data_IF_366768580928
#
_entry.id   IF_366768580928
#
_cell.length_a   1.000
_cell.length_b   1.000
_cell.length_c   1.000
_cell.angle_alpha   90.00
_cell.angle_beta   90.00
_cell.angle_gamma   90.00
#
_symmetry.space_group_name_H-M   'P 1'
#
loop_
_entity.id
_entity.type
_entity.pdbx_description
1 polymer ?
#
# COMPACT_ATOMS: atom_id res chain seq x y z
N UNK A 1 -40.24 54.31 3.54
CA UNK A 1 -40.29 53.29 3.29
C UNK A 1 -39.35 53.03 1.77
N UNK A 2 -38.14 53.10 1.31
CA UNK A 2 -37.13 53.53 2.31
C UNK A 2 -35.75 52.38 1.97
N UNK A 3 -34.46 51.93 2.00
CA UNK A 3 -34.25 53.17 0.85
C UNK A 3 -33.21 52.70 0.47
N UNK A 4 -32.91 52.55 -1.26
CA UNK A 4 -31.25 52.31 -1.56
C UNK A 4 -31.02 54.37 -1.59
N UNK A 5 -29.56 53.81 -1.59
CA UNK A 5 -28.43 55.33 -1.83
C UNK A 5 -27.65 55.13 -2.28
N UNK A 6 -26.70 55.46 -3.22
CA UNK A 6 -25.62 55.57 -4.11
C UNK A 6 -25.10 56.76 -3.26
N UNK A 7 -23.80 57.04 -3.27
CA UNK A 7 -22.59 57.75 -3.58
C UNK A 7 -20.85 57.00 -3.76
N UNK A 8 -20.49 57.01 -4.96
CA UNK A 8 -19.99 58.39 -5.64
C UNK A 8 -18.52 58.69 -4.06
N UNK A 9 -17.53 58.52 -4.57
CA UNK A 9 -16.84 58.45 -5.65
C UNK A 9 -15.22 58.17 -5.79
N UNK A 10 -14.28 57.71 -6.84
CA UNK A 10 -13.32 58.36 -7.48
C UNK A 10 -11.92 58.01 -6.36
N UNK A 11 -11.18 56.69 -6.48
CA UNK A 11 -9.57 57.15 -7.03
C UNK A 11 -8.43 57.04 -5.90
N UNK A 12 -7.43 55.97 -5.91
CA UNK A 12 -6.60 56.26 -7.75
C UNK A 12 -4.93 55.42 -7.01
N UNK A 13 -4.86 54.60 -7.83
CA UNK A 13 -3.53 53.26 -8.20
C UNK A 13 -3.55 52.92 -6.93
N UNK A 14 -2.75 51.48 -6.80
CA UNK A 14 -1.73 50.46 -7.43
C UNK A 14 -1.12 49.53 -6.62
N UNK A 15 -0.81 48.52 -7.41
CA UNK A 15 -0.13 48.04 -8.79
C UNK A 15 -0.20 46.73 -9.10
N UNK A 16 -0.32 45.60 -9.92
CA UNK A 16 0.27 44.58 -10.70
C UNK A 16 1.18 44.65 -11.84
N UNK A 17 1.73 43.94 -12.63
CA UNK A 17 1.70 42.33 -12.45
C UNK A 17 3.33 42.25 -11.72
N UNK A 18 4.40 41.26 -12.34
CA UNK A 18 4.04 40.45 -13.70
C UNK A 18 6.04 39.18 -13.57
N UNK A 19 5.73 38.23 -14.28
CA UNK A 19 6.63 37.64 -15.41
C UNK A 19 7.70 36.63 -14.94
N UNK A 20 7.51 35.27 -14.79
CA UNK A 20 8.67 34.75 -15.53
C UNK A 20 9.62 34.72 -16.08
N UNK A 21 10.54 34.13 -15.42
CA UNK A 21 12.29 33.75 -16.02
C UNK A 21 12.89 32.58 -15.34
N UNK A 22 13.16 31.37 -14.97
CA UNK A 22 14.01 30.77 -16.34
C UNK A 22 15.32 30.47 -15.92
N UNK A 23 15.61 29.06 -15.87
CA UNK A 23 17.49 28.24 -16.06
C UNK A 23 18.29 28.55 -14.45
N UNK A 24 18.87 27.22 -14.55
CA UNK A 24 19.86 26.71 -14.50
C UNK A 24 20.78 26.85 -13.19
N UNK A 25 21.56 25.84 -12.43
CA UNK A 25 22.69 25.99 -11.72
C UNK A 25 24.02 26.53 -12.23
N UNK A 26 25.16 26.54 -11.66
CA UNK A 26 25.64 26.42 -10.22
C UNK A 26 26.94 27.45 -10.22
N UNK A 27 27.43 26.88 -9.23
CA UNK A 27 28.99 27.35 -8.51
C UNK A 27 28.96 28.81 -7.29
N UNK A 28 29.94 28.77 -6.39
CA UNK A 28 31.12 28.04 -5.89
C UNK A 28 31.38 28.08 -4.51
N UNK A 29 32.64 27.43 -4.29
CA UNK A 29 33.34 27.86 -3.09
C UNK A 29 33.43 28.82 -2.33
N UNK A 30 33.17 29.52 -1.16
CA UNK A 30 34.36 30.40 -0.43
C UNK A 30 34.11 29.59 0.82
N UNK A 31 36.07 28.98 1.44
CA UNK A 31 36.27 28.90 2.73
C UNK A 31 36.81 30.34 3.27
N UNK A 32 36.40 30.86 4.62
CA UNK A 32 37.24 31.67 5.44
C UNK A 32 37.20 31.22 6.76
N UNK A 33 38.58 31.36 7.40
CA UNK A 33 38.56 30.47 9.04
C UNK A 33 39.17 31.94 9.78
N UNK A 34 38.56 32.19 10.76
CA UNK A 34 38.77 32.56 12.00
C UNK A 34 39.06 32.02 13.25
N UNK A 35 40.93 32.30 13.72
CA UNK A 35 41.30 32.58 14.77
C UNK A 35 40.79 33.08 16.23
N UNK A 36 40.82 32.53 17.43
CA UNK A 36 42.03 31.77 18.13
C UNK A 36 41.30 32.22 20.05
N UNK A 37 41.90 31.23 20.72
CA UNK A 37 41.60 31.36 22.39
C UNK A 37 40.07 30.85 22.54
N UNK A 38 39.56 30.28 23.65
CA UNK A 38 40.46 30.03 25.25
C UNK A 38 39.89 30.71 25.99
N UNK A 39 39.75 30.54 27.83
CA UNK A 39 40.29 28.66 27.81
C UNK A 39 39.03 28.26 29.02
N UNK A 40 39.30 27.29 29.82
CA UNK A 40 38.31 27.02 30.52
C UNK A 40 38.15 27.20 31.61
N UNK A 41 36.72 26.55 32.20
CA UNK A 41 36.46 26.00 33.30
C UNK A 41 35.16 25.05 33.55
N UNK A 42 34.66 24.44 34.60
CA UNK A 42 34.05 22.72 34.49
C UNK A 42 33.06 22.98 36.08
N UNK A 43 32.43 21.91 36.21
CA UNK A 43 30.96 21.32 35.60
C UNK A 43 29.79 21.24 37.00
N UNK A 44 28.67 20.87 36.62
CA UNK A 44 27.53 20.72 37.34
C UNK A 44 26.72 19.80 36.57
N UNK A 45 25.47 18.94 36.95
CA UNK A 45 25.02 17.84 36.34
C UNK A 45 23.68 17.63 36.47
N UNK A 46 22.97 17.09 35.33
CA UNK A 46 21.65 16.59 34.79
C UNK A 46 21.70 17.46 33.58
N UNK A 47 20.97 15.61 33.02
CA UNK A 47 20.71 14.41 33.37
C UNK A 47 19.84 13.90 32.10
N UNK A 48 20.92 12.85 31.38
CA UNK A 48 20.25 12.32 30.38
C UNK A 48 20.03 12.99 29.41
N UNK A 49 20.94 13.29 28.06
CA UNK A 49 20.80 14.02 26.87
C UNK A 49 21.86 13.35 25.68
N UNK A 50 21.27 13.09 24.81
CA UNK A 50 22.13 12.59 23.71
C UNK A 50 22.62 13.90 23.02
N UNK A 51 24.40 13.54 23.10
CA UNK A 51 25.31 14.40 22.40
C UNK A 51 25.23 13.67 21.24
N UNK A 52 25.55 15.05 19.81
CA UNK A 52 26.17 14.65 19.07
C UNK A 52 26.83 15.89 18.25
N UNK A 53 28.03 15.21 18.15
CA UNK A 53 29.45 15.95 17.92
C UNK A 53 29.34 15.78 16.23
N UNK A 54 30.16 17.45 15.77
CA UNK A 54 30.43 17.27 13.96
C UNK A 54 32.22 16.92 14.18
N UNK A 55 31.99 16.17 13.55
CA UNK A 55 33.96 16.18 12.73
C UNK A 55 33.72 15.32 11.16
N UNK A 56 34.31 15.89 10.18
CA UNK A 56 34.24 15.72 8.77
C UNK A 56 33.03 15.35 8.18
N UNK A 57 31.62 16.01 8.14
CA UNK A 57 30.85 15.71 7.72
C UNK A 57 29.40 14.66 7.96
N UNK A 58 30.13 14.08 8.95
CA UNK A 58 29.10 12.94 9.24
C UNK A 58 28.38 12.65 10.85
N UNK A 59 27.08 12.92 11.26
CA UNK A 59 26.25 12.46 12.42
C UNK A 59 27.07 11.09 12.79
N UNK A 60 27.91 11.39 14.02
CA UNK A 60 28.01 10.08 14.90
C UNK A 60 27.04 9.98 16.25
N UNK A 61 26.29 9.07 16.04
CA UNK A 61 25.78 9.07 17.82
C UNK A 61 26.40 7.89 18.92
N UNK A 62 26.71 8.63 19.88
CA UNK A 62 27.54 7.97 21.04
C UNK A 62 26.39 7.29 21.70
N UNK A 63 26.41 6.07 22.13
CA UNK A 63 25.59 6.02 23.57
C UNK A 63 26.07 4.83 24.41
N UNK A 64 26.24 5.32 25.79
CA UNK A 64 27.33 4.88 27.02
C UNK A 64 26.73 3.37 27.40
N UNK A 65 27.62 2.78 26.99
CA UNK A 65 27.44 0.68 27.25
C UNK A 65 27.95 1.00 29.03
N UNK A 66 26.73 0.65 30.01
CA UNK A 66 26.62 0.31 31.42
C UNK A 66 25.35 -0.80 31.39
N UNK A 67 25.50 -1.59 32.26
CA UNK A 67 24.62 -2.58 32.69
C UNK A 67 23.48 -3.45 31.79
N UNK A 68 24.79 -4.86 32.14
CA UNK A 68 23.71 -5.75 32.06
C UNK A 68 22.33 -6.31 31.37
N UNK A 69 22.73 -6.81 30.18
CA UNK A 69 21.49 -7.88 30.16
C UNK A 69 21.99 -9.25 29.65
N UNK A 70 21.73 -10.56 29.72
CA UNK A 70 22.02 -11.67 29.17
C UNK A 70 21.35 -11.93 28.10
N UNK A 71 22.08 -11.38 26.68
CA UNK A 71 21.76 -12.12 25.70
C UNK A 71 22.69 -13.55 25.06
N UNK A 72 21.75 -14.69 25.26
CA UNK A 72 22.21 -15.22 24.70
C UNK A 72 22.08 -16.13 23.39
N UNK A 73 22.80 -16.80 23.00
CA UNK A 73 23.20 -16.62 21.39
C UNK A 73 23.69 -15.67 20.66
N UNK A 74 24.47 -16.38 19.73
CA UNK A 74 25.42 -15.74 18.73
C UNK A 74 24.91 -14.70 17.74
N UNK A 75 25.12 -13.20 17.64
CA UNK A 75 25.25 -12.61 16.59
C UNK A 75 25.34 -10.51 17.39
N UNK A 76 26.25 -10.04 16.26
CA UNK A 76 26.87 -8.75 16.98
C UNK A 76 26.27 -7.85 15.84
N UNK A 77 26.43 -7.12 15.93
CA UNK A 77 25.51 -5.13 15.23
C UNK A 77 26.62 -5.26 13.95
N UNK A 78 27.85 -5.85 14.49
CA UNK A 78 28.90 -5.56 12.73
C UNK A 78 28.52 -6.01 11.37
N UNK A 79 27.51 -6.90 11.74
CA UNK A 79 27.46 -7.96 10.51
C UNK A 79 26.47 -7.72 9.55
N UNK A 80 25.74 -6.28 9.54
CA UNK A 80 24.80 -5.83 9.14
C UNK A 80 25.00 -4.91 7.73
N UNK A 81 26.41 -4.52 7.85
CA UNK A 81 26.87 -2.72 6.92
C UNK A 81 27.42 -3.29 5.80
N UNK A 82 27.61 -4.43 5.40
CA UNK A 82 28.63 -4.89 4.16
C UNK A 82 27.84 -5.67 2.91
N UNK A 83 26.17 -5.89 2.82
CA UNK A 83 25.35 -6.62 2.08
C UNK A 83 25.22 -5.98 0.65
N UNK A 84 26.14 -4.82 0.19
CA UNK A 84 25.66 -3.69 -0.84
C UNK A 84 26.97 -2.99 -1.52
N UNK A 85 27.77 -4.07 -1.58
CA UNK A 85 29.55 -3.32 -2.82
C UNK A 85 29.61 -4.32 -4.36
N UNK A 86 29.16 -3.81 -5.07
CA UNK A 86 30.08 -3.83 -6.71
C UNK A 86 31.25 -4.30 -6.51
N UNK A 87 31.50 -5.04 -7.41
CA UNK A 87 32.83 -5.34 -7.93
C UNK A 87 34.08 -4.20 -7.29
N UNK A 88 33.52 -2.93 -8.16
CA UNK A 88 34.54 -1.94 -8.14
C UNK A 88 34.74 -1.07 -6.42
N UNK A 89 33.59 -1.38 -6.04
CA UNK A 89 34.24 -0.73 -4.39
C UNK A 89 34.81 -1.67 -3.55
N UNK A 90 34.64 -2.64 -4.01
CA UNK A 90 35.39 -3.72 -2.72
C UNK A 90 37.11 -3.46 -3.06
N UNK A 91 37.53 -3.15 -4.39
CA UNK A 91 38.71 -2.47 -3.99
C UNK A 91 39.27 -0.96 -3.49
N UNK A 92 38.36 -0.16 -3.25
CA UNK A 92 38.67 1.35 -2.87
C UNK A 92 37.90 0.74 -1.12
N UNK A 93 36.97 0.24 -0.63
CA UNK A 93 37.09 -0.46 0.51
C UNK A 93 38.80 -1.05 1.16
N UNK A 94 39.13 -2.36 0.20
CA UNK A 94 40.49 -3.12 0.78
C UNK A 94 41.74 -1.60 0.87
N UNK A 95 41.58 -0.46 -0.12
CA UNK A 95 42.53 0.50 -0.17
C UNK A 95 42.33 1.20 0.99
N UNK A 96 41.23 1.66 1.27
CA UNK A 96 40.74 2.35 2.57
C UNK A 96 41.40 1.74 4.02
N UNK A 97 40.64 0.21 4.00
CA UNK A 97 41.05 -0.05 5.16
C UNK A 97 42.52 -0.38 5.33
N UNK A 98 43.52 -0.60 4.56
CA UNK A 98 44.93 -0.85 4.68
C UNK A 98 45.63 0.60 5.47
N UNK A 99 45.04 1.78 4.90
CA UNK A 99 45.17 3.03 5.13
C UNK A 99 45.17 3.06 7.05
N UNK A 100 44.22 2.58 7.66
CA UNK A 100 43.81 2.21 8.73
C UNK A 100 44.06 1.59 9.93
N UNK A 101 45.29 0.68 9.38
CA UNK A 101 45.68 -0.36 10.18
C UNK A 101 44.73 -1.66 10.14
N UNK A 102 43.76 -1.83 9.64
CA UNK A 102 42.35 -3.35 9.68
C UNK A 102 42.98 -3.76 8.81
N UNK A 103 44.27 -4.22 8.77
CA UNK A 103 44.67 -5.02 7.67
C UNK A 103 44.28 -6.53 7.37
N UNK A 104 44.48 -7.04 8.80
CA UNK A 104 44.66 -8.26 9.28
C UNK A 104 43.55 -9.15 10.10
N UNK A 105 42.39 -8.54 10.63
CA UNK A 105 41.13 -9.36 10.32
C UNK A 105 40.09 -9.67 9.36
N UNK A 106 40.65 -10.26 8.63
CA UNK A 106 40.34 -10.22 7.18
C UNK A 106 40.40 -12.38 6.85
N UNK A 107 40.95 -13.00 7.93
CA UNK A 107 41.03 -14.22 7.04
C UNK A 107 40.18 -15.60 7.77
N UNK A 108 39.35 -15.21 8.24
CA UNK A 108 38.04 -16.47 8.67
C UNK A 108 37.00 -16.21 8.16
N UNK A 109 36.35 -15.36 7.12
CA UNK A 109 34.97 -15.39 6.86
C UNK A 109 34.96 -15.30 4.90
N UNK A 110 35.63 -15.80 4.33
CA UNK A 110 35.33 -16.05 2.80
C UNK A 110 34.80 -17.55 2.44
N UNK A 111 35.23 -18.45 3.23
CA UNK A 111 34.89 -19.98 2.42
C UNK A 111 33.17 -19.99 3.11
N UNK A 112 32.18 -19.04 2.89
CA UNK A 112 31.10 -19.14 3.01
C UNK A 112 30.12 -19.24 1.67
N UNK A 113 30.46 -19.18 0.23
CA UNK A 113 29.87 -19.19 -0.79
C UNK A 113 29.78 -20.50 -1.41
N UNK A 114 29.70 -21.30 -0.76
CA UNK A 114 29.18 -23.23 -1.64
C UNK A 114 28.30 -23.64 -0.83
N UNK A 115 27.45 -23.44 0.43
CA UNK A 115 26.92 -23.97 1.10
C UNK A 115 25.51 -23.06 1.27
N UNK A 116 25.06 -22.09 0.22
CA UNK A 116 23.95 -21.75 0.53
C UNK A 116 23.20 -21.17 -0.99
N UNK A 117 23.07 -22.71 -1.40
CA UNK A 117 21.97 -22.54 -2.55
C UNK A 117 20.72 -22.60 -1.67
N UNK A 118 20.18 -21.88 -1.84
CA UNK A 118 18.94 -21.55 -1.10
C UNK A 118 17.36 -22.34 -1.27
N UNK A 119 17.09 -23.41 -0.68
CA UNK A 119 16.29 -24.25 -1.19
C UNK A 119 14.98 -23.69 -1.31
N UNK A 120 13.90 -23.81 -2.50
CA UNK A 120 13.01 -22.92 -2.70
C UNK A 120 11.80 -24.04 -1.68
N UNK A 121 11.65 -24.20 -0.80
CA UNK A 121 11.04 -25.37 0.49
C UNK A 121 10.57 -24.13 1.36
N UNK A 122 9.01 -24.56 1.56
CA UNK A 122 8.31 -23.54 2.70
C UNK A 122 8.97 -23.83 4.06
N UNK A 123 9.16 -23.17 4.72
CA UNK A 123 9.72 -22.37 6.44
C UNK A 123 8.72 -23.29 7.37
N UNK A 124 7.42 -23.07 6.82
CA UNK A 124 6.21 -23.76 7.60
C UNK A 124 6.31 -24.77 7.32
N UNK A 125 5.65 -25.70 8.53
CA UNK A 125 5.11 -27.35 8.35
C UNK A 125 3.51 -27.02 7.62
N UNK A 126 3.24 -27.44 6.81
CA UNK A 126 2.02 -27.68 5.82
C UNK A 126 0.76 -28.27 6.85
N UNK A 127 -0.44 -27.80 6.91
CA UNK A 127 -1.56 -28.26 7.58
C UNK A 127 -1.85 -29.08 7.15
N UNK A 128 -2.85 -29.73 7.86
CA UNK A 128 -2.64 -31.15 7.58
C UNK A 128 -3.24 -31.41 6.23
N UNK A 129 -2.78 -33.01 5.85
CA UNK A 129 -3.06 -33.28 4.47
C UNK A 129 -4.81 -33.02 4.05
N UNK A 130 -4.40 -32.26 2.55
CA UNK A 130 -5.62 -32.35 1.89
C UNK A 130 -5.74 -33.53 0.99
N UNK A 131 -6.44 -34.52 1.02
CA UNK A 131 -6.54 -35.93 0.01
C UNK A 131 -6.05 -35.91 -0.90
N UNK A 132 -5.12 -36.35 -1.43
CA UNK A 132 -4.52 -36.50 -3.13
C UNK A 132 -5.53 -37.42 -4.60
N UNK A 133 -6.35 -36.91 -4.82
CA UNK A 133 -7.65 -37.59 -5.27
C UNK A 133 -7.99 -36.84 -6.94
N UNK A 134 -6.85 -37.57 -8.12
CA UNK A 134 -7.27 -37.50 -8.98
C UNK A 134 -7.10 -36.32 -10.05
N UNK A 135 -6.77 -36.36 -11.53
CA UNK A 135 -7.20 -35.25 -12.13
C UNK A 135 -8.84 -35.32 -12.42
N UNK A 136 -9.06 -34.02 -11.99
CA UNK A 136 -10.34 -33.71 -12.14
C UNK A 136 -10.89 -32.01 -12.00
N UNK A 137 -11.85 -31.64 -12.68
CA UNK A 137 -12.13 -30.02 -12.10
C UNK A 137 -12.23 -29.77 -10.95
N UNK A 138 -11.59 -28.46 -10.89
CA UNK A 138 -12.16 -27.41 -9.58
C UNK A 138 -13.17 -27.67 -9.18
N UNK A 139 -13.72 -28.48 -7.92
CA UNK A 139 -14.41 -28.71 -6.65
C UNK A 139 -14.46 -27.04 -6.19
N UNK A 140 -15.56 -26.03 -6.63
CA UNK A 140 -15.78 -24.54 -5.86
C UNK A 140 -15.98 -25.09 -4.13
N UNK A 141 -15.33 -24.81 -3.49
CA UNK A 141 -16.09 -24.97 -2.07
C UNK A 141 -17.28 -25.15 -1.60
N UNK A 142 -17.67 -25.58 -0.95
CA UNK A 142 -19.38 -25.73 -0.63
C UNK A 142 -19.63 -24.38 0.03
N UNK A 143 -20.56 -24.21 -0.22
CA UNK A 143 -21.20 -23.01 0.40
C UNK A 143 -21.40 -23.30 1.86
N UNK A 144 -21.25 -22.66 3.03
CA UNK A 144 -21.79 -22.60 4.27
C UNK A 144 -23.12 -22.59 4.33
N UNK A 145 -24.08 -24.20 5.50
CA UNK A 145 -24.85 -24.02 5.82
C UNK A 145 -25.73 -22.60 6.09
N UNK A 146 -24.98 -21.62 6.64
CA UNK A 146 -25.31 -20.71 7.38
C UNK A 146 -25.51 -19.78 6.60
N UNK A 147 -25.34 -19.63 4.82
CA UNK A 147 -25.66 -18.71 4.18
C UNK A 147 -26.26 -18.91 3.09
N UNK A 148 -27.24 -18.30 2.50
CA UNK A 148 -28.24 -18.68 1.42
C UNK A 148 -27.84 -18.24 0.15
N UNK A 149 -27.69 -18.60 -0.62
CA UNK A 149 -27.23 -18.47 -1.66
C UNK A 149 -27.72 -17.14 -3.21
N UNK A 150 -29.19 -16.77 -2.45
CA UNK A 150 -29.87 -15.94 -2.92
C UNK A 150 -29.52 -14.60 -2.52
N UNK A 151 -29.35 -14.50 -1.60
CA UNK A 151 -28.85 -13.61 -0.57
C UNK A 151 -27.29 -13.38 -0.61
N UNK A 152 -26.68 -13.80 -1.40
CA UNK A 152 -25.15 -13.40 -1.19
C UNK A 152 -25.23 -11.86 -2.05
N UNK A 153 -23.77 -10.75 -1.56
CA UNK A 153 -23.62 -9.81 -2.39
C UNK A 153 -22.73 -10.50 -3.75
N UNK A 154 -23.59 -9.46 -5.16
CA UNK A 154 -22.04 -9.79 -5.79
C UNK A 154 -20.69 -8.91 -5.82
N UNK A 155 -20.86 -7.88 -4.92
CA UNK A 155 -19.45 -7.31 -5.18
C UNK A 155 -19.40 -7.26 -3.69
N UNK A 156 -18.46 -7.51 -3.03
CA UNK A 156 -17.37 -7.22 -1.91
C UNK A 156 -16.05 -6.27 -1.98
N UNK A 157 -16.37 -5.23 -1.08
CA UNK A 157 -15.33 -4.35 -0.96
C UNK A 157 -14.08 -4.82 0.50
N UNK A 158 -12.78 -4.84 0.17
CA UNK A 158 -12.41 -5.13 1.17
C UNK A 158 -11.00 -3.97 1.48
N UNK A 159 -11.19 -3.69 2.96
CA UNK A 159 -9.92 -2.73 3.32
C UNK A 159 -9.05 -3.67 3.84
N UNK A 160 -8.02 -4.27 3.67
CA UNK A 160 -6.97 -5.14 3.93
C UNK A 160 -5.89 -4.63 5.15
N UNK A 161 -6.95 -4.40 6.28
CA UNK A 161 -5.66 -3.42 7.31
C UNK A 161 -5.15 -4.57 8.44
N UNK A 162 -4.29 -4.21 9.31
CA UNK A 162 -3.22 -4.67 10.15
C UNK A 162 -1.90 -5.78 9.66
N UNK A 163 -1.33 -5.49 8.58
CA UNK A 163 -0.34 -6.14 8.08
C UNK A 163 1.22 -5.73 9.20
N UNK A 164 1.14 -4.94 9.35
CA UNK A 164 2.17 -3.98 9.88
C UNK A 164 2.24 -4.25 11.48
N UNK A 165 0.86 -4.87 12.00
CA UNK A 165 0.74 -4.69 13.19
C UNK A 165 1.04 -6.30 13.33
N UNK A 166 0.47 -7.30 12.18
CA UNK A 166 0.67 -8.49 12.49
C UNK A 166 1.74 -8.89 12.49
N UNK A 167 3.22 -8.19 11.31
CA UNK A 167 4.54 -8.49 12.15
C UNK A 167 5.00 -8.06 13.09
N UNK A 168 4.49 -6.94 13.53
CA UNK A 168 4.88 -6.31 14.69
C UNK A 168 4.82 -7.24 16.04
N UNK A 169 3.44 -7.51 15.66
CA UNK A 169 2.97 -8.67 17.22
C UNK A 169 3.96 -9.56 17.30
N UNK A 170 4.84 -10.73 15.95
CA UNK A 170 5.17 -11.37 15.95
C UNK A 170 7.76 -11.12 15.64
N UNK A 171 7.59 -9.64 15.77
CA UNK A 171 9.13 -9.50 16.01
C UNK A 171 9.67 -9.23 14.42
N UNK A 172 7.94 -9.18 13.54
CA UNK A 172 9.30 -9.23 11.81
C UNK A 172 8.60 -7.60 11.48
N UNK A 173 9.37 -7.24 10.62
CA UNK A 173 9.13 -6.11 9.62
C UNK A 173 8.08 -5.84 8.92
N UNK A 174 7.48 -5.16 8.59
CA UNK A 174 5.81 -4.63 7.93
C UNK A 174 6.62 -5.44 6.60
N UNK A 175 7.34 -5.92 6.12
CA UNK A 175 7.44 -6.37 4.82
C UNK A 175 6.97 -8.13 4.85
N UNK A 176 7.11 -8.78 6.28
CA UNK A 176 6.58 -10.06 6.37
C UNK A 176 4.75 -9.75 6.41
N UNK A 177 4.62 -8.88 7.14
CA UNK A 177 2.78 -9.15 7.18
C UNK A 177 2.35 -8.99 5.98
N UNK A 178 3.12 -7.63 5.10
CA UNK A 178 2.23 -7.59 3.41
C UNK A 178 2.75 -8.91 3.00
N UNK A 179 3.53 -9.50 2.69
CA UNK A 179 3.60 -10.69 2.44
C UNK A 179 2.46 -11.87 2.54
N UNK A 180 2.84 -12.42 3.98
CA UNK A 180 1.74 -12.81 4.41
C UNK A 180 -0.09 -12.27 4.19
N UNK A 181 -0.28 -11.27 3.91
CA UNK A 181 -1.74 -9.99 3.76
C UNK A 181 -1.75 -10.90 1.71
N UNK A 182 -0.55 -11.36 1.31
CA UNK A 182 -1.18 -11.16 -0.06
C UNK A 182 -1.41 -12.95 -0.25
N UNK A 183 -0.83 -13.62 0.24
CA UNK A 183 -1.49 -15.12 0.89
C UNK A 183 -2.68 -15.19 1.18
N UNK A 184 -3.01 -14.08 2.17
CA UNK A 184 -4.16 -14.10 2.75
C UNK A 184 -5.25 -13.87 1.64
N UNK A 185 -4.94 -12.95 0.61
CA UNK A 185 -5.81 -11.84 -0.43
C UNK A 185 -6.52 -13.29 -1.33
N UNK A 186 -5.20 -14.30 -1.91
CA UNK A 186 -5.26 -15.00 -2.66
C UNK A 186 -6.72 -16.47 -2.18
N UNK A 187 -6.47 -16.63 -1.29
CA UNK A 187 -7.16 -17.56 -0.39
C UNK A 187 -8.73 -16.99 -0.22
N UNK A 188 -9.09 -15.71 0.01
CA UNK A 188 -10.45 -15.30 0.26
C UNK A 188 -11.15 -14.88 -0.91
N UNK A 189 -9.77 -14.89 -2.23
CA UNK A 189 -10.56 -15.36 -3.64
C UNK A 189 -11.04 -16.08 -3.90
N UNK A 190 -10.28 -16.98 -3.78
CA UNK A 190 -10.68 -18.75 -4.08
C UNK A 190 -11.89 -18.43 -3.25
N UNK A 191 -12.02 -18.70 -2.09
CA UNK A 191 -13.29 -18.74 -1.17
C UNK A 191 -14.64 -17.75 -1.97
N UNK A 192 -14.06 -16.79 -2.11
CA UNK A 192 -15.31 -15.56 -2.37
C UNK A 192 -15.73 -16.18 -4.19
N UNK A 193 -15.06 -16.68 -5.33
CA UNK A 193 -15.57 -17.19 -6.22
C UNK A 193 -16.28 -18.83 -6.22
N UNK A 194 -15.93 -19.20 -4.88
CA UNK A 194 -16.44 -20.80 -4.76
C UNK A 194 -17.77 -20.11 -4.26
N UNK A 195 -18.12 -19.61 -3.37
CA UNK A 195 -19.19 -18.73 -2.66
C UNK A 195 -19.95 -18.23 -3.79
N UNK A 196 -19.96 -17.89 -4.79
CA UNK A 196 -20.36 -17.20 -6.44
C UNK A 196 -20.56 -15.64 -5.70
N UNK A 197 -19.40 -14.81 -5.58
CA UNK A 197 -18.98 -13.73 -5.16
C UNK A 197 -18.67 -13.18 -7.01
N UNK A 198 -19.06 -11.97 -7.16
CA UNK A 198 -19.04 -11.82 -8.70
C UNK A 198 -17.78 -10.34 -8.78
N UNK A 199 -17.53 -10.01 -8.08
CA UNK A 199 -16.39 -8.78 -7.67
C UNK A 199 -16.00 -8.41 -6.39
N UNK A 200 -14.50 -8.40 -6.01
CA UNK A 200 -14.31 -8.77 -5.37
C UNK A 200 -12.90 -7.26 -5.19
N UNK A 201 -13.35 -6.48 -4.95
CA UNK A 201 -12.36 -5.00 -4.59
C UNK A 201 -11.71 -5.05 -3.71
N UNK A 202 -10.48 -4.86 -3.80
CA UNK A 202 -9.46 -4.84 -2.49
C UNK A 202 -8.59 -3.56 -2.15
N UNK A 203 -8.09 -3.18 -1.20
CA UNK A 203 -7.68 -1.75 -1.65
C UNK A 203 -5.89 -1.82 -0.80
N UNK A 204 -5.34 -2.26 -2.22
CA UNK A 204 -3.91 -2.93 -1.80
C UNK A 204 -3.06 -1.58 -1.54
N UNK A 205 -3.01 -0.18 -1.98
CA UNK A 205 -2.08 0.87 -1.74
C UNK A 205 -3.11 1.91 -2.23
N UNK A 206 -2.99 3.00 -0.94
CA UNK A 206 -3.71 4.13 -1.19
C UNK A 206 -2.99 5.09 -1.49
N UNK A 207 -3.33 6.40 -2.30
CA UNK A 207 -2.50 7.69 -2.49
C UNK A 207 -1.67 8.13 -1.13
N UNK A 208 -1.80 7.69 0.04
CA UNK A 208 -1.88 8.75 0.87
C UNK A 208 -0.35 7.64 1.50
N UNK A 209 -0.63 6.41 0.98
CA UNK A 209 0.53 5.58 1.36
C UNK A 209 2.42 5.85 0.62
N UNK A 210 2.34 6.93 -0.24
CA UNK A 210 3.02 7.22 -0.47
C UNK A 210 3.99 8.70 0.42
N UNK A 211 3.00 8.35 1.56
CA UNK A 211 3.62 9.47 2.59
C UNK A 211 5.12 8.24 3.26
N UNK A 212 4.50 7.11 3.54
CA UNK A 212 5.53 6.48 4.00
C UNK A 212 7.15 6.43 4.07
N UNK A 213 8.18 6.26 4.18
CA UNK A 213 9.30 6.01 4.12
C UNK A 213 9.66 5.45 2.71
N UNK A 214 10.54 5.94 2.11
CA UNK A 214 10.69 5.85 0.87
C UNK A 214 11.23 4.20 0.54
N UNK A 215 12.06 3.40 1.26
CA UNK A 215 12.18 1.89 1.52
C UNK A 215 11.26 1.16 1.85
N UNK A 216 10.30 1.80 2.46
CA UNK A 216 9.25 0.89 2.53
C UNK A 216 8.12 0.57 1.45
N UNK A 217 8.23 2.05 0.87
CA UNK A 217 7.24 2.15 -0.65
C UNK A 217 7.73 1.65 -2.11
N UNK A 218 9.20 1.47 -2.04
CA UNK A 218 9.85 0.93 -2.81
C UNK A 218 10.09 -0.92 -2.79
N UNK A 219 9.73 -1.56 -1.36
CA UNK A 219 9.90 -3.06 -0.76
C UNK A 219 8.56 -3.25 -1.30
N UNK A 220 7.23 -2.39 -0.46
CA UNK A 220 5.93 -2.76 -1.43
C UNK A 220 5.53 -2.91 -2.90
N UNK A 221 6.33 -2.20 -3.68
CA UNK A 221 6.11 -2.43 -5.15
C UNK A 221 6.90 -3.85 -5.15
N UNK A 222 7.91 -4.21 -4.96
CA UNK A 222 9.02 -5.31 -5.06
C UNK A 222 8.09 -6.52 -4.41
N UNK A 223 7.69 -6.43 -3.79
CA UNK A 223 6.39 -7.60 -3.33
C UNK A 223 5.35 -7.44 -3.93
N UNK A 224 4.79 -6.10 -4.52
CA UNK A 224 3.31 -6.47 -5.38
C UNK A 224 3.70 -7.16 -6.75
N UNK A 225 4.53 -6.44 -7.49
CA UNK A 225 5.47 -7.07 -8.94
C UNK A 225 5.84 -8.32 -8.59
N UNK A 226 6.46 -9.06 -7.17
CA UNK A 226 6.93 -10.44 -7.55
C UNK A 226 5.43 -11.50 -6.87
N UNK A 227 4.56 -11.10 -6.12
CA UNK A 227 3.57 -11.96 -5.89
C UNK A 227 2.77 -11.66 -7.19
N UNK A 228 2.56 -10.65 -7.90
CA UNK A 228 1.31 -10.55 -9.24
C UNK A 228 2.10 -11.59 -10.29
N UNK A 229 3.55 -11.84 -10.43
CA UNK A 229 3.85 -12.47 -11.46
C UNK A 229 3.55 -14.07 -10.74
N UNK A 230 4.07 -14.46 -9.56
CA UNK A 230 3.97 -15.58 -9.04
C UNK A 230 1.92 -16.29 -8.85
N UNK A 231 1.36 -15.71 -8.62
CA UNK A 231 0.31 -15.76 -8.91
C UNK A 231 -0.54 -15.95 -10.47
N UNK A 232 -0.02 -15.55 -11.63
CA UNK A 232 -0.80 -15.25 -12.58
C UNK A 232 -0.86 -16.93 -13.25
N UNK A 233 -0.59 -17.83 -12.71
CA UNK A 233 -0.60 -19.47 -12.60
C UNK A 233 -2.21 -19.97 -11.99
N UNK A 234 -2.03 -19.24 -11.08
CA UNK A 234 -3.33 -19.73 -9.92
C UNK A 234 -4.71 -18.36 -10.68
N UNK A 235 -4.45 -17.60 -10.58
CA UNK A 235 -5.48 -16.81 -11.58
C UNK A 235 -5.89 -17.00 -12.84
N UNK A 236 -5.10 -17.28 -13.71
CA UNK A 236 -5.87 -17.71 -15.05
C UNK A 236 -6.42 -19.13 -14.12
N UNK A 237 -5.74 -20.38 -13.77
CA UNK A 237 -5.94 -21.49 -13.51
C UNK A 237 -7.78 -21.38 -12.78
N UNK A 238 -8.36 -20.59 -11.98
CA UNK A 238 -9.44 -19.81 -11.32
C UNK A 238 -10.09 -19.29 -12.44
N UNK A 239 -9.86 -18.62 -13.66
CA UNK A 239 -10.07 -17.82 -14.38
C UNK A 239 -11.06 -16.29 -14.36
N UNK A 240 -9.83 -15.48 -13.00
CA UNK A 240 -10.29 -14.62 -12.53
C UNK A 240 -9.88 -13.70 -13.35
N UNK A 241 -10.49 -12.37 -13.31
CA UNK A 241 -10.15 -11.05 -13.99
C UNK A 241 -9.84 -10.03 -13.15
N UNK A 242 -8.13 -9.68 -13.66
CA UNK A 242 -7.73 -9.06 -13.01
C UNK A 242 -8.26 -7.72 -13.36
N UNK A 243 -8.10 -6.31 -12.78
CA UNK A 243 -8.34 -4.92 -13.41
C UNK A 243 -7.38 -4.12 -11.93
N UNK A 244 -6.92 -3.04 -12.38
CA UNK A 244 -6.12 -2.24 -11.22
C UNK A 244 -6.63 -0.98 -11.89
N UNK A 245 -7.07 -0.41 -10.83
CA UNK A 245 -8.19 0.84 -10.40
C UNK A 245 -7.28 1.88 -9.39
N UNK A 246 -7.11 2.99 -9.71
CA UNK A 246 -6.76 4.44 -9.03
C UNK A 246 -5.33 4.89 -10.08
N UNK A 247 -4.21 5.97 -9.66
CA UNK A 247 -3.41 6.30 -10.49
C UNK A 247 -2.05 5.68 -10.56
N UNK A 248 -2.04 4.62 -12.03
CA UNK A 248 -1.06 3.95 -12.40
C UNK A 248 0.07 3.94 -12.61
N UNK A 249 -0.49 5.66 -12.99
CA UNK A 249 1.12 5.96 -13.84
C UNK A 249 2.39 6.35 -12.70
N UNK A 250 2.05 6.31 -11.06
CA UNK A 250 2.85 6.75 -10.21
C UNK A 250 3.75 5.69 -9.29
N UNK A 251 3.02 4.18 -10.53
CA UNK A 251 3.81 3.00 -10.45
C UNK A 251 4.99 2.73 -10.31
N UNK A 252 5.72 2.16 -10.15
CA UNK A 252 7.23 1.96 -10.95
C UNK A 252 6.86 1.40 -12.08
N UNK A 253 7.86 1.66 -13.20
CA UNK A 253 7.56 1.34 -14.57
C UNK A 253 7.40 -0.12 -14.73
N UNK A 254 7.96 -0.64 -13.82
CA UNK A 254 8.29 -2.75 -13.95
C UNK A 254 6.25 -3.16 -13.78
N UNK A 255 6.22 -2.30 -12.43
CA UNK A 255 4.61 -2.72 -11.80
C UNK A 255 3.66 -2.58 -12.96
N UNK A 256 3.83 -0.88 -13.45
CA UNK A 256 3.14 -1.02 -14.56
C UNK A 256 2.94 -1.48 -15.54
N UNK A 257 4.15 -2.30 -16.05
CA UNK A 257 4.33 -3.13 -17.65
C UNK A 257 3.39 -4.34 -16.87
N UNK A 258 3.63 -5.02 -15.39
CA UNK A 258 3.34 -6.09 -14.69
C UNK A 258 1.64 -6.44 -15.19
N UNK A 259 1.11 -4.85 -13.90
CA UNK A 259 -0.31 -4.68 -14.42
C UNK A 259 -1.26 -4.85 -15.27
N UNK A 260 -0.65 -4.11 -16.56
CA UNK A 260 -1.31 -4.46 -17.58
C UNK A 260 -1.02 -5.08 -18.75
N UNK A 261 0.37 -6.29 -18.35
CA UNK A 261 0.24 -7.79 -18.89
C UNK A 261 -0.50 -8.43 -17.79
N UNK A 262 -1.16 -8.44 -16.56
CA UNK A 262 -2.00 -8.85 -16.00
C UNK A 262 -3.02 -8.83 -16.35
N UNK A 263 -3.63 -7.34 -16.86
CA UNK A 263 -4.64 -7.10 -17.06
C UNK A 263 -5.21 -7.88 -18.76
N UNK A 264 -4.42 -7.87 -19.84
CA UNK A 264 -4.88 -7.85 -20.75
C UNK A 264 -4.28 -9.71 -20.98
N UNK A 265 -4.01 -10.11 -19.98
CA UNK A 265 -3.82 -11.74 -19.99
C UNK A 265 -5.12 -12.00 -19.69
N UNK A 266 -5.90 -11.42 -18.45
CA UNK A 266 -6.37 -12.15 -17.93
C UNK A 266 -8.09 -11.45 -18.23
N UNK A 267 -8.19 -10.12 -19.18
CA UNK A 267 -9.40 -9.71 -19.68
C UNK A 267 -10.32 -10.69 -20.31
N UNK A 268 -10.17 -11.69 -20.56
CA UNK A 268 -11.14 -12.50 -21.68
C UNK A 268 -11.51 -13.84 -20.46
N UNK A 269 -11.11 -13.81 -19.25
CA UNK A 269 -11.41 -14.90 -18.48
C UNK A 269 -12.69 -14.34 -17.78
N UNK A 270 -13.70 -15.19 -17.70
CA UNK A 270 -15.30 -15.53 -17.14
C UNK A 270 -15.25 -15.47 -16.12
N UNK A 271 -14.72 -15.85 -15.03
CA UNK A 271 -14.58 -15.99 -13.41
C UNK A 271 -14.36 -14.44 -12.83
N UNK A 272 -14.96 -14.47 -11.44
CA UNK A 272 -14.87 -13.39 -10.38
C UNK A 272 -13.54 -12.26 -11.00
N UNK A 273 -14.34 -10.94 -10.85
CA UNK A 273 -13.25 -9.97 -11.56
C UNK A 273 -12.87 -9.17 -10.10
N UNK A 274 -11.30 -9.52 -9.83
CA UNK A 274 -10.94 -8.72 -8.91
C UNK A 274 -10.24 -7.51 -9.44
N UNK A 275 -10.50 -6.63 -8.88
CA UNK A 275 -10.05 -5.25 -8.58
C UNK A 275 -9.08 -4.66 -7.68
N UNK A 276 -8.14 -4.82 -8.40
CA UNK A 276 -7.27 -4.15 -7.11
C UNK A 276 -6.92 -2.31 -6.98
N UNK A 277 -7.19 -2.36 -6.49
CA UNK A 277 -6.99 -0.57 -6.21
C UNK A 277 -5.64 -0.02 -5.18
N UNK A 278 -5.31 0.36 -6.45
CA UNK A 278 -3.76 0.78 -6.31
C UNK A 278 -3.22 2.42 -6.53
N UNK A 279 -2.56 3.31 -5.83
CA UNK A 279 -2.88 4.43 -5.80
C UNK A 279 -4.19 5.08 -5.96
N UNK A 280 -5.21 4.53 -5.39
CA UNK A 280 -6.59 4.69 -5.47
C UNK A 280 -6.74 6.03 -4.41
N UNK A 281 -7.84 7.19 -4.18
CA UNK A 281 -8.55 8.07 -3.45
C UNK A 281 -9.72 7.81 -3.87
N UNK A 282 -11.01 8.00 -3.46
CA UNK A 282 -12.25 8.42 -3.96
C UNK A 282 -12.66 9.49 -3.67
N UNK A 283 -11.88 10.72 -3.16
CA UNK A 283 -11.52 12.08 -3.53
C UNK A 283 -11.24 12.49 -4.87
N UNK A 284 -10.07 11.41 -5.12
CA UNK A 284 -9.20 12.18 -6.19
C UNK A 284 -10.43 11.57 -7.67
N UNK A 285 -10.77 10.15 -7.80
CA UNK A 285 -11.71 9.67 -8.24
C UNK A 285 -12.62 10.48 -8.47
N UNK A 286 -13.20 11.22 -7.76
CA UNK A 286 -14.70 11.98 -7.87
C UNK A 286 -13.87 13.34 -8.23
N UNK A 287 -12.71 13.83 -8.30
CA UNK A 287 -12.17 15.27 -8.91
C UNK A 287 -11.82 14.82 -9.89
N UNK A 288 -11.49 13.63 -10.84
CA UNK A 288 -11.18 13.27 -12.18
C UNK A 288 -12.64 13.12 -13.17
N UNK A 289 -13.66 12.87 -11.86
CA UNK A 289 -14.78 12.44 -13.04
C UNK A 289 -15.49 14.14 -13.16
N UNK A 290 -15.13 14.81 -12.32
CA UNK A 290 -15.59 16.42 -12.23
C UNK A 290 -14.98 17.09 -13.21
N UNK A 291 -13.52 16.37 -13.47
CA UNK A 291 -12.68 17.64 -14.03
C UNK A 291 -13.57 16.89 -15.89
N UNK A 292 -13.31 16.03 -15.82
CA UNK A 292 -14.20 15.21 -17.22
C UNK A 292 -15.10 15.59 -17.77
N UNK A 293 -15.89 15.80 -16.72
CA UNK A 293 -17.06 16.29 -17.35
C UNK A 293 -17.31 17.99 -17.70
N UNK A 294 -16.40 18.71 -16.63
CA UNK A 294 -16.54 20.02 -16.81
C UNK A 294 -15.42 20.32 -18.31
N UNK A 295 -14.66 19.24 -18.47
CA UNK A 295 -14.29 19.21 -20.13
C UNK A 295 -14.87 19.05 -21.35
N UNK A 296 -16.56 18.38 -20.85
CA UNK A 296 -17.31 17.56 -21.73
C UNK A 296 -18.12 18.77 -22.03
N UNK A 297 -18.80 19.79 -20.86
CA UNK A 297 -19.31 20.91 -21.04
C UNK A 297 -18.68 22.18 -21.94
N UNK A 298 -17.27 22.17 -21.73
CA UNK A 298 -16.63 23.36 -22.03
C UNK A 298 -16.35 22.95 -23.85
N UNK A 299 -16.75 21.76 -24.10
CA UNK A 299 -16.47 21.31 -25.32
C UNK A 299 -18.17 21.30 -25.69
N UNK A 300 -19.32 21.44 -25.19
CA UNK A 300 -20.77 21.79 -25.97
C UNK A 300 -21.01 20.33 -26.13
N UNK A 301 -20.59 19.30 -25.22
CA UNK A 301 -20.73 17.78 -25.60
C UNK A 301 -21.86 17.15 -24.35
N UNK A 302 -22.30 18.21 -23.52
CA UNK A 302 -22.94 18.12 -22.30
C UNK A 302 -23.85 19.54 -21.97
N UNK A 303 -24.83 19.30 -21.24
CA UNK A 303 -25.10 20.77 -21.20
C UNK A 303 -25.26 20.33 -19.03
N UNK A 304 -24.84 21.59 -18.25
CA UNK A 304 -24.49 21.53 -17.25
C UNK A 304 -25.97 21.14 -16.29
N UNK A 305 -26.72 21.37 -16.52
CA UNK A 305 -28.33 20.82 -16.04
C UNK A 305 -28.79 19.76 -16.41
N UNK A 306 -27.66 18.92 -17.04
CA UNK A 306 -28.31 17.09 -17.46
C UNK A 306 -27.15 16.49 -16.39
N UNK A 307 -26.45 17.14 -15.67
CA UNK A 307 -25.26 16.27 -14.66
C UNK A 307 -26.33 15.40 -13.66
N UNK A 308 -26.70 14.53 -13.59
CA UNK A 308 -27.61 13.60 -12.89
C UNK A 308 -26.05 12.82 -11.83
N UNK A 309 -27.06 11.73 -10.98
CA UNK A 309 -25.64 10.92 -10.37
C UNK A 309 -25.59 9.85 -10.88
N UNK A 310 -26.11 9.49 -12.25
CA UNK A 310 -25.86 8.44 -13.36
C UNK A 310 -24.89 8.97 -14.52
N UNK A 311 -24.88 10.27 -14.80
CA UNK A 311 -24.01 11.10 -15.05
C UNK A 311 -22.83 10.75 -14.42
N UNK A 312 -22.99 10.65 -13.39
CA UNK A 312 -21.48 10.67 -12.51
C UNK A 312 -20.67 9.48 -11.98
N UNK A 313 -22.01 8.54 -11.97
CA UNK A 313 -21.29 7.11 -11.87
C UNK A 313 -20.92 6.31 -12.92
N UNK A 314 -21.53 6.82 -14.11
CA UNK A 314 -20.77 6.64 -15.50
C UNK A 314 -19.40 7.19 -15.48
N UNK A 315 -18.88 8.23 -14.98
CA UNK A 315 -18.05 9.08 -14.80
C UNK A 315 -16.72 8.84 -14.06
N UNK A 316 -17.00 8.16 -12.68
CA UNK A 316 -15.78 7.81 -11.44
C UNK A 316 -16.03 6.37 -11.91
N UNK A 317 -14.91 5.89 -11.30
CA UNK A 317 -13.83 4.64 -11.65
C UNK A 317 -15.02 3.66 -11.58
N UNK A 318 -15.00 2.04 -12.51
CA UNK A 318 -15.18 1.07 -11.77
C UNK A 318 -16.99 1.15 -13.06
N UNK A 319 -17.22 1.82 -13.94
CA UNK A 319 -18.37 2.42 -14.50
C UNK A 319 -18.72 1.29 -15.20
N UNK A 320 -17.76 0.27 -15.72
CA UNK A 320 -17.95 -0.61 -17.03
C UNK A 320 -18.31 -2.16 -15.91
N UNK A 321 -18.70 -1.82 -14.69
CA UNK A 321 -19.42 -2.86 -14.36
C UNK A 321 -20.81 -3.00 -14.10
N UNK A 322 -21.30 -1.69 -14.37
CA UNK A 322 -22.52 -1.37 -14.28
C UNK A 322 -23.34 -1.42 -12.66
N UNK A 323 -24.18 -2.12 -12.83
CA UNK A 323 -25.01 -2.73 -11.45
C UNK A 323 -24.02 -3.37 -10.82
N UNK A 324 -22.77 -3.81 -10.92
CA UNK A 324 -21.59 -4.41 -10.23
C UNK A 324 -20.64 -2.84 -10.06
N UNK A 325 -20.89 -1.67 -10.24
CA UNK A 325 -20.24 -0.85 -9.83
C UNK A 325 -19.83 -0.27 -8.05
N UNK A 326 -21.33 -0.63 -7.43
CA UNK A 326 -21.22 0.02 -6.21
C UNK A 326 -21.37 -1.81 -5.29
N UNK A 327 -20.51 -2.17 -4.49
CA UNK A 327 -20.57 -2.84 -3.77
C UNK A 327 -22.03 -3.30 -2.56
N UNK A 328 -22.51 -4.43 -2.38
CA UNK A 328 -23.47 -4.40 -1.64
C UNK A 328 -23.00 -4.36 -0.24
N UNK A 329 -21.60 -4.83 0.28
CA UNK A 329 -20.89 -5.00 1.68
C UNK A 329 -19.58 -4.67 1.28
N UNK A 330 -18.98 -3.59 2.30
CA UNK A 330 -17.40 -3.37 2.95
C UNK A 330 -17.12 -4.45 4.40
N UNK A 331 -16.00 -5.16 4.18
CA UNK A 331 -14.99 -5.87 5.14
C UNK A 331 -13.90 -4.54 5.53
N UNK A 332 -13.79 -4.56 6.59
CA UNK A 332 -12.49 -3.78 7.47
C UNK A 332 -12.34 -5.02 8.37
N UNK A 333 -10.90 -4.57 8.02
CA UNK A 333 -9.85 -5.87 9.27
C UNK A 333 -9.60 -5.04 9.95
N UNK A 334 -8.96 -5.19 11.59
CA UNK A 334 -8.15 -4.71 12.41
C UNK A 334 -8.63 -3.75 13.15
N UNK A 335 -9.80 -3.74 13.45
CA UNK A 335 -11.07 -3.40 14.38
C UNK A 335 -11.15 -1.54 14.08
N UNK A 336 -10.47 -1.26 13.19
CA UNK A 336 -10.73 0.26 12.25
C UNK A 336 -11.49 0.79 11.83
N UNK A 337 -12.60 1.48 12.37
CA UNK A 337 -14.17 1.80 11.90
C UNK A 337 -14.09 3.15 11.28
N UNK A 338 -13.64 3.03 9.71
CA UNK A 338 -13.78 3.54 9.20
C UNK A 338 -13.69 3.24 7.81
N UNK A 339 -13.78 3.80 6.63
CA UNK A 339 -13.73 3.86 5.48
C UNK A 339 -12.40 4.44 4.79
N UNK A 340 -11.67 5.35 5.55
CA UNK A 340 -10.41 5.95 4.88
C UNK A 340 -10.02 5.96 3.21
N UNK A 341 -11.34 7.58 2.92
CA UNK A 341 -11.01 7.19 1.42
C UNK A 341 -11.15 6.23 0.38
N UNK A 342 -11.58 5.12 0.89
CA UNK A 342 -11.85 3.72 -0.37
C UNK A 342 -13.60 4.46 -0.99
N UNK A 343 -13.63 4.05 -1.99
CA UNK A 343 -14.83 3.77 -2.97
C UNK A 343 -16.27 5.21 -2.56
N UNK A 344 -15.54 5.77 -1.96
CA UNK A 344 -16.20 7.31 -1.63
C UNK A 344 -17.56 7.47 -2.59
N UNK A 345 -17.87 7.08 -3.67
CA UNK A 345 -19.08 7.35 -3.99
C UNK A 345 -19.90 5.51 -4.35
N UNK A 346 -19.27 4.70 -4.91
CA UNK A 346 -19.58 3.64 -4.57
C UNK A 346 -20.41 2.89 -3.10
N UNK A 347 -20.21 3.13 -1.75
CA UNK A 347 -20.29 2.61 -1.04
C UNK A 347 -21.35 3.61 -0.16
N UNK A 348 -21.97 4.53 -0.97
CA UNK A 348 -23.59 5.01 -0.62
C UNK A 348 -24.39 4.55 0.21
N UNK A 349 -24.64 3.08 -0.39
CA UNK A 349 -25.59 2.48 -0.25
C UNK A 349 -25.11 0.89 0.54
N UNK A 350 -23.26 0.68 0.74
CA UNK A 350 -22.98 -0.13 1.25
C UNK A 350 -23.35 -0.92 3.11
N UNK A 351 -23.63 -2.21 3.06
CA UNK A 351 -22.88 -2.38 4.22
C UNK A 351 -21.67 -2.14 4.83
N UNK A 352 -21.73 -1.98 5.64
CA UNK A 352 -20.20 -2.13 6.65
C UNK A 352 -19.95 -3.07 7.54
N UNK A 353 -19.13 -3.70 7.34
CA UNK A 353 -19.00 -4.67 8.46
C UNK A 353 -17.15 -4.50 8.82
N UNK A 354 -17.05 -4.22 10.32
CA UNK A 354 -15.65 -4.16 10.63
C UNK A 354 -15.33 -5.26 11.72
N UNK A 355 -14.24 -6.27 11.54
CA UNK A 355 -13.60 -7.38 12.56
C UNK A 355 -12.74 -6.79 13.01
N UNK A 356 -12.19 -7.35 14.28
CA UNK A 356 -10.66 -7.10 14.84
C UNK A 356 -9.52 -8.23 14.38
N UNK A 357 -9.94 -9.09 13.71
CA UNK A 357 -9.07 -10.06 12.82
C UNK A 357 -7.99 -9.25 11.97
N UNK A 358 -6.97 -9.25 12.37
CA UNK A 358 -5.62 -8.68 11.21
C UNK A 358 -5.81 -9.53 10.00
N UNK A 359 -5.36 -8.62 9.29
CA UNK A 359 -5.45 -8.99 7.39
C UNK A 359 -5.02 -10.19 7.28
N UNK A 360 -3.74 -10.44 7.61
CA UNK A 360 -2.96 -11.51 7.29
C UNK A 360 -3.56 -12.95 8.45
N UNK A 361 -3.98 -13.17 9.55
CA UNK A 361 -4.73 -13.77 9.97
C UNK A 361 -6.12 -14.08 9.79
N UNK A 362 -6.91 -13.59 8.79
CA UNK A 362 -8.40 -13.29 7.78
C UNK A 362 -8.53 -14.53 6.96
N UNK A 363 -9.70 -15.13 7.67
CA UNK A 363 -9.84 -16.45 6.84
C UNK A 363 -11.12 -16.59 6.33
N UNK A 364 -11.00 -17.94 6.04
CA UNK A 364 -13.11 -18.26 5.19
C UNK A 364 -13.89 -18.26 6.24
N UNK A 365 -13.83 -18.51 7.79
CA UNK A 365 -14.52 -18.58 8.78
C UNK A 365 -15.04 -16.87 9.23
N UNK A 366 -13.83 -16.02 8.69
CA UNK A 366 -14.02 -14.40 8.99
C UNK A 366 -15.01 -13.91 8.15
N UNK A 367 -14.41 -14.41 7.07
CA UNK A 367 -15.64 -14.02 5.69
C UNK A 367 -16.86 -14.70 5.83
N UNK A 368 -17.07 -15.99 6.04
CA UNK A 368 -18.56 -16.60 6.15
C UNK A 368 -18.86 -15.30 8.26
N UNK A 369 -18.48 -15.33 8.62
CA UNK A 369 -18.68 -14.28 9.25
C UNK A 369 -19.44 -12.93 9.37
N UNK A 370 -19.36 -12.32 8.70
CA UNK A 370 -18.69 -11.23 7.79
C UNK A 370 -20.49 -11.37 6.79
N UNK A 371 -20.52 -12.47 5.79
CA UNK A 371 -21.36 -12.51 4.74
C UNK A 371 -22.62 -13.23 5.86
N UNK A 372 -22.42 -13.86 6.96
CA UNK A 372 -23.59 -13.74 7.75
C UNK A 372 -24.52 -12.52 8.46
N UNK A 373 -23.32 -11.72 8.80
CA UNK A 373 -23.42 -10.47 9.10
C UNK A 373 -24.20 -9.55 8.47
N UNK A 374 -23.85 -9.71 6.77
CA UNK A 374 -24.54 -9.01 5.84
C UNK A 374 -26.13 -9.69 5.75
N UNK A 375 -26.33 -10.64 5.55
CA UNK A 375 -27.56 -11.29 5.49
C UNK A 375 -28.55 -11.37 6.15
N UNK A 376 -28.24 -10.67 7.33
CA UNK A 376 -28.95 -10.51 8.54
C UNK A 376 -29.72 -8.94 8.75
N UNK A 377 -29.14 -8.18 7.79
CA UNK A 377 -29.17 -7.02 7.68
C UNK A 377 -30.40 -6.54 6.49
N UNK A 378 -31.96 -5.65 7.14
CA UNK A 378 -32.78 -5.09 6.59
C UNK A 378 -32.48 -4.07 5.18
N UNK A 379 -31.93 -4.14 3.79
CA UNK A 379 -31.59 -3.39 3.45
C UNK A 379 -32.89 -2.60 2.75
N UNK A 380 -33.13 -1.84 3.32
CA UNK A 380 -34.31 -0.58 2.96
C UNK A 380 -34.22 0.54 1.70
N UNK A 381 -33.08 0.72 1.50
CA UNK A 381 -32.57 1.83 0.44
C UNK A 381 -33.38 2.96 0.58
N UNK A 382 -33.46 3.51 2.06
CA UNK A 382 -34.68 4.69 2.41
C UNK A 382 -35.79 4.53 2.29
N UNK A 383 -36.49 3.44 1.47
CA UNK A 383 -38.27 2.83 1.79
C UNK A 383 -38.60 2.80 2.94
N UNK A 384 -39.36 3.35 3.90
CA UNK A 384 -39.85 2.54 4.82
C UNK A 384 -40.84 1.75 4.21
N UNK A 385 -40.97 0.24 5.00
CA UNK A 385 -42.47 -0.49 5.00
C UNK A 385 -43.17 0.24 6.10
N UNK A 386 -44.48 0.34 5.25
CA UNK A 386 -45.69 1.29 5.82
C UNK A 386 -46.89 0.21 6.43
#
# INVERSE_FOLDING_TARGET
MEAAKLMNGSSVQSLLPSHLKSACWPAENRIQAGSSSGSACAPSISGRGLSCKWRNGHRIMIVPATSDFEFSSRRTPTDLWFKTLTKKNRATCRKRMKVLGLGDQLHSTLDFESQLEVPHRSLFPSSPAVVTGRKGNLSKLALPSELRSELMPKHVAIIMDGNSRWAKRRGLNSGFGHAAGADALQNIAKVADSWGIQVLTVFAFSTENWLRPQMEVQFLMQLFESKLEAEMPNIMKHEFKLRFIGDTKTLPPSVQTAAEMAEKTTGKNSGMIINICVSYSGRADIVRACRELAAQVAAGRLNPADIDDAVISRTVSMNELGALQEPELLIRTSGEQRISNFMLWQLAYSELVFVDTLWPDFDAEDLKAALVTYQRRDRRFGKRVS
#
